data_IF_639319685778
#
_entry.id   IF_639319685778
#
_cell.length_a   1.000
_cell.length_b   1.000
_cell.length_c   1.000
_cell.angle_alpha   90.00
_cell.angle_beta   90.00
_cell.angle_gamma   90.00
#
_symmetry.space_group_name_H-M   'P 1'
#
loop_
_entity.id
_entity.type
_entity.pdbx_description
1 polymer ?
#
# COMPACT_ATOMS: atom_id res chain seq x y z
N UNK A 1 -2.65 26.51 64.60
CA UNK A 1 -2.86 25.60 63.47
C UNK A 1 -2.03 26.34 62.61
N UNK A 2 -1.11 25.20 62.25
CA UNK A 2 -0.34 25.51 60.92
C UNK A 2 -0.38 24.61 59.84
N UNK A 3 -1.19 25.52 58.82
CA UNK A 3 -1.35 24.49 57.70
C UNK A 3 -0.20 24.11 56.88
N UNK A 4 1.03 23.13 57.11
CA UNK A 4 1.84 22.64 55.94
C UNK A 4 1.38 22.56 54.65
N UNK A 5 1.89 22.99 54.18
CA UNK A 5 1.32 23.02 52.33
C UNK A 5 3.35 22.40 51.83
N UNK A 6 2.62 20.65 51.59
CA UNK A 6 2.93 19.37 51.00
C UNK A 6 3.37 20.43 49.14
N UNK A 7 4.52 20.85 49.11
CA UNK A 7 4.59 20.62 47.50
C UNK A 7 5.01 19.39 47.21
N UNK A 8 3.94 19.02 46.27
CA UNK A 8 4.39 18.03 45.65
C UNK A 8 5.05 17.96 44.40
N UNK A 9 6.41 17.88 44.41
CA UNK A 9 7.45 17.72 43.01
C UNK A 9 6.98 16.74 42.13
N UNK A 10 6.21 16.66 40.96
CA UNK A 10 5.85 15.80 40.01
C UNK A 10 7.35 15.98 39.28
N UNK A 11 7.58 14.56 39.40
CA UNK A 11 8.74 14.27 38.24
C UNK A 11 7.92 14.68 36.97
N UNK A 12 8.70 15.27 36.35
CA UNK A 12 8.77 15.06 34.68
C UNK A 12 10.01 14.12 34.31
N UNK A 13 9.08 12.81 34.16
CA UNK A 13 9.81 11.63 33.03
C UNK A 13 9.84 12.56 31.98
N UNK A 14 11.24 12.91 31.12
CA UNK A 14 11.41 12.75 29.50
C UNK A 14 11.18 11.41 29.51
N UNK A 15 10.18 11.29 29.19
CA UNK A 15 9.57 9.99 27.82
C UNK A 15 10.78 10.38 26.50
N UNK A 16 11.86 10.02 26.88
CA UNK A 16 12.80 10.13 25.50
C UNK A 16 12.17 8.87 24.47
N UNK A 17 11.25 9.84 23.90
CA UNK A 17 11.09 9.04 22.11
C UNK A 17 12.08 8.78 21.99
N UNK A 18 11.94 6.93 22.15
CA UNK A 18 12.78 6.55 21.02
C UNK A 18 12.32 6.14 19.87
N UNK A 19 12.47 6.89 18.99
CA UNK A 19 12.28 6.72 17.48
C UNK A 19 12.36 5.23 17.15
N UNK A 20 10.75 4.84 16.90
CA UNK A 20 11.09 3.19 16.83
C UNK A 20 11.39 3.15 15.20
N UNK A 21 12.68 2.29 15.33
CA UNK A 21 13.50 1.91 14.00
C UNK A 21 12.16 1.24 13.18
N UNK A 22 12.31 1.73 11.95
CA UNK A 22 11.39 1.68 10.73
C UNK A 22 11.77 1.75 9.26
N UNK A 23 11.51 0.78 8.50
CA UNK A 23 11.19 0.83 7.24
C UNK A 23 11.29 2.55 6.89
N UNK A 24 12.31 2.64 5.90
CA UNK A 24 12.21 4.25 5.91
C UNK A 24 12.38 4.49 4.16
N UNK A 25 12.00 5.61 3.64
CA UNK A 25 11.26 5.41 2.03
C UNK A 25 11.38 6.98 1.50
N UNK A 26 11.61 6.92 0.28
CA UNK A 26 11.33 8.21 -0.37
C UNK A 26 9.84 8.74 -0.50
N UNK A 27 9.00 9.36 0.18
CA UNK A 27 7.60 9.67 0.37
C UNK A 27 6.99 10.51 -0.77
N UNK A 28 7.56 10.12 -2.32
CA UNK A 28 6.86 10.85 -3.76
C UNK A 28 6.95 9.31 -4.25
N UNK A 29 6.44 9.38 -5.66
CA UNK A 29 6.33 8.46 -6.87
C UNK A 29 6.63 6.66 -6.71
N UNK A 30 5.43 6.49 -6.18
CA UNK A 30 5.09 5.26 -5.44
C UNK A 30 4.25 4.59 -6.61
N UNK A 31 4.26 5.13 -8.00
CA UNK A 31 3.52 4.61 -8.97
C UNK A 31 3.69 3.45 -9.91
N UNK A 32 5.00 3.13 -9.74
CA UNK A 32 5.30 2.02 -10.34
C UNK A 32 5.50 0.74 -9.64
N UNK A 33 5.41 0.69 -8.21
CA UNK A 33 5.13 0.03 -7.21
C UNK A 33 3.34 -0.34 -6.85
N UNK A 34 2.77 0.63 -7.45
CA UNK A 34 1.34 0.81 -7.42
C UNK A 34 0.90 0.21 -8.54
N UNK A 35 1.49 0.62 -9.89
CA UNK A 35 1.39 -0.07 -10.90
C UNK A 35 1.18 -1.57 -10.93
N UNK A 36 2.56 -2.08 -10.56
CA UNK A 36 2.36 -3.31 -10.80
C UNK A 36 1.76 -4.24 -9.39
N UNK A 37 1.15 -3.72 -8.53
CA UNK A 37 0.69 -4.11 -7.57
C UNK A 37 -1.00 -4.18 -7.71
N UNK A 38 -1.44 -2.97 -8.81
CA UNK A 38 -2.61 -2.65 -9.70
C UNK A 38 -2.81 -4.23 -10.51
N UNK A 39 -1.48 -4.47 -11.44
CA UNK A 39 -1.84 -5.98 -12.49
C UNK A 39 -1.82 -6.60 -11.76
N UNK A 40 -1.29 -7.16 -11.15
CA UNK A 40 -1.13 -8.19 -9.62
C UNK A 40 -2.97 -8.29 -9.33
N UNK A 41 -3.68 -7.46 -8.92
CA UNK A 41 -5.03 -7.45 -8.42
C UNK A 41 -6.04 -7.11 -9.40
N UNK A 42 -6.20 -7.34 -10.79
CA UNK A 42 -7.57 -6.78 -11.71
C UNK A 42 -7.57 -8.18 -12.78
N UNK A 43 -8.63 -8.63 -12.54
CA UNK A 43 -9.19 -9.83 -13.65
C UNK A 43 -10.00 -9.32 -13.91
N UNK A 44 -10.01 -8.46 -14.94
CA UNK A 44 -11.19 -8.14 -15.34
C UNK A 44 -11.62 -8.81 -16.43
N UNK A 45 -12.90 -8.56 -17.19
CA UNK A 45 -13.33 -9.07 -18.33
C UNK A 45 -12.89 -7.71 -19.42
N UNK A 46 -11.99 -7.74 -20.01
CA UNK A 46 -11.34 -6.69 -20.96
C UNK A 46 -9.87 -6.60 -20.88
N UNK A 47 -9.22 -5.44 -21.98
CA UNK A 47 -8.31 -4.97 -21.63
C UNK A 47 -8.42 -4.01 -20.41
N UNK A 48 -6.86 -4.61 -19.76
CA UNK A 48 -6.24 -3.75 -18.63
C UNK A 48 -5.72 -2.39 -19.53
N UNK A 49 -5.99 -0.73 -18.90
CA UNK A 49 -5.42 0.18 -19.61
C UNK A 49 -4.42 0.53 -18.07
N UNK A 50 -3.22 0.43 -18.03
CA UNK A 50 -2.49 0.82 -17.16
C UNK A 50 -2.81 2.49 -17.20
N UNK A 51 -2.33 3.37 -16.27
CA UNK A 51 -2.56 4.25 -16.07
C UNK A 51 -1.73 5.32 -17.07
N UNK A 52 -2.27 5.75 -18.20
CA UNK A 52 -1.82 6.16 -19.46
C UNK A 52 -0.86 7.86 -18.86
N UNK A 53 -0.65 7.89 -17.91
CA UNK A 53 0.12 9.36 -17.24
C UNK A 53 1.56 8.76 -16.71
N UNK A 54 1.58 6.90 -17.04
CA UNK A 54 3.02 6.47 -16.41
C UNK A 54 3.30 5.43 -17.42
N UNK A 55 3.47 5.91 -18.45
CA UNK A 55 3.98 4.29 -19.76
C UNK A 55 5.23 4.06 -19.50
N UNK A 56 6.06 5.39 -18.17
CA UNK A 56 7.56 5.44 -17.98
C UNK A 56 7.69 3.96 -16.88
N UNK A 57 8.28 2.66 -17.36
CA UNK A 57 8.58 1.74 -16.36
C UNK A 57 10.41 1.83 -16.15
N UNK A 58 10.59 2.57 -15.26
CA UNK A 58 12.14 3.18 -15.05
C UNK A 58 12.44 2.83 -13.60
N UNK A 59 14.02 2.66 -13.63
CA UNK A 59 14.26 2.90 -12.14
C UNK A 59 14.35 3.69 -11.22
N UNK A 60 13.16 3.32 -9.95
CA UNK A 60 13.80 4.81 -9.11
C UNK A 60 14.86 4.55 -7.96
N UNK A 61 15.43 5.44 -8.66
CA UNK A 61 17.21 5.88 -7.79
C UNK A 61 16.68 6.68 -6.48
N UNK A 62 17.17 6.30 -5.55
CA UNK A 62 16.57 6.97 -4.14
C UNK A 62 17.96 6.72 -3.28
N UNK A 63 18.29 8.58 -2.50
CA UNK A 63 19.55 8.28 -1.85
C UNK A 63 18.90 8.66 -0.32
N UNK A 64 19.34 8.16 0.63
CA UNK A 64 19.58 8.27 2.18
C UNK A 64 20.88 8.61 2.50
N UNK A 65 20.60 10.08 3.49
CA UNK A 65 21.72 10.26 3.98
C UNK A 65 21.00 10.52 5.84
N UNK A 66 22.47 10.29 6.42
CA UNK A 66 22.36 10.53 8.04
C UNK A 66 23.62 10.86 7.93
N UNK A 67 23.52 12.71 8.72
CA UNK A 67 24.55 12.99 9.49
C UNK A 67 25.16 12.07 10.82
N UNK A 68 25.76 11.58 11.08
CA UNK A 68 26.85 10.68 12.54
C UNK A 68 27.36 11.47 13.24
N UNK A 69 27.37 11.57 14.53
CA UNK A 69 28.30 12.32 15.24
C UNK A 69 28.60 10.87 16.61
N UNK A 70 29.30 10.12 16.21
CA UNK A 70 29.31 8.97 17.11
C UNK A 70 30.43 9.01 18.34
N UNK A 71 30.37 8.60 19.64
CA UNK A 71 31.57 9.04 20.63
C UNK A 71 32.42 7.33 20.64
N UNK A 72 31.65 6.54 20.09
CA UNK A 72 32.38 5.10 19.92
C UNK A 72 32.19 4.99 18.66
N UNK A 73 32.68 3.27 17.62
CA UNK A 73 32.82 2.63 17.12
C UNK A 73 31.27 1.78 16.96
N UNK A 74 30.69 1.69 15.99
CA UNK A 74 29.57 1.25 16.05
C UNK A 74 29.14 0.26 15.01
N UNK A 75 28.84 -1.24 15.09
CA UNK A 75 28.12 -1.90 14.57
C UNK A 75 27.16 -1.65 13.62
N UNK A 76 26.44 -1.47 12.28
CA UNK A 76 25.11 -1.29 11.89
C UNK A 76 24.63 -2.63 10.69
N UNK A 77 23.59 -2.99 10.85
CA UNK A 77 22.79 -3.95 10.06
C UNK A 77 21.67 -3.03 8.87
N UNK A 78 21.81 -3.07 7.94
CA UNK A 78 21.08 -2.70 6.60
C UNK A 78 20.85 -3.73 5.90
N UNK A 79 19.36 -3.40 5.82
CA UNK A 79 18.39 -4.15 4.78
C UNK A 79 17.85 -3.18 3.42
N UNK A 80 17.68 -3.87 2.54
CA UNK A 80 16.87 -2.59 1.51
C UNK A 80 16.06 -3.65 0.48
N UNK A 81 15.23 -2.99 -0.02
CA UNK A 81 14.16 -3.81 -0.94
C UNK A 81 14.46 -2.67 -2.29
N UNK A 82 15.05 -3.79 -2.88
CA UNK A 82 16.43 -3.31 -3.79
C UNK A 82 17.85 -3.88 -3.76
N UNK A 83 17.95 -3.61 -5.16
CA UNK A 83 20.04 -3.28 -4.88
C UNK A 83 20.63 -1.65 -4.69
N UNK A 84 21.53 -2.08 -3.79
CA UNK A 84 22.33 -0.84 -3.05
C UNK A 84 23.71 -0.28 -2.93
N UNK A 85 24.24 0.54 -2.54
CA UNK A 85 25.62 1.26 -2.46
C UNK A 85 25.49 1.78 -0.60
N UNK A 86 26.71 1.62 -0.46
CA UNK A 86 26.95 2.55 0.46
C UNK A 86 28.23 3.43 0.15
N UNK A 87 27.76 4.91 0.76
CA UNK A 87 29.38 5.73 0.62
C UNK A 87 29.02 5.87 2.20
N UNK A 88 30.40 6.17 2.99
CA UNK A 88 30.76 6.87 4.10
C UNK A 88 32.20 7.85 3.72
N UNK A 89 31.60 9.35 4.07
CA UNK A 89 32.34 10.35 3.97
C UNK A 89 32.58 10.50 2.54
N UNK A 90 31.84 10.21 1.56
CA UNK A 90 31.90 9.97 -0.06
C UNK A 90 32.43 8.80 -0.31
N UNK A 91 33.29 8.12 0.32
CA UNK A 91 34.02 6.75 -0.28
C UNK A 91 32.75 5.35 -0.35
N UNK A 92 33.13 5.12 -1.18
CA UNK A 92 32.10 4.15 -1.24
C UNK A 92 32.94 2.49 -1.04
N UNK A 93 32.10 1.92 -0.10
CA UNK A 93 31.89 0.45 0.35
C UNK A 93 31.53 -0.66 -0.89
N UNK A 94 32.63 -1.27 -0.33
CA UNK A 94 32.68 -2.26 -1.50
C UNK A 94 31.19 -3.62 -1.66
N UNK A 95 30.60 -3.89 -2.53
CA UNK A 95 29.45 -4.49 -2.80
C UNK A 95 27.91 -4.02 -1.80
N UNK A 96 27.13 -4.50 -1.23
CA UNK A 96 25.84 -4.70 -0.25
C UNK A 96 26.10 -5.10 0.31
N UNK A 97 26.86 -4.10 1.72
CA UNK A 97 26.58 -4.80 3.31
C UNK A 97 26.37 -4.50 3.82
N UNK A 98 25.76 -6.16 4.38
CA UNK A 98 24.59 -6.43 5.24
C UNK A 98 25.16 -6.11 6.72
N UNK A 99 25.96 -5.71 7.11
CA UNK A 99 27.13 -4.81 8.06
C UNK A 99 27.90 -4.34 8.24
N UNK A 100 28.29 -3.52 8.84
CA UNK A 100 29.69 -2.38 8.66
C UNK A 100 29.79 -1.80 9.81
N UNK A 101 30.96 -1.81 10.20
CA UNK A 101 31.04 -1.04 11.26
C UNK A 101 31.57 0.52 11.09
N UNK A 102 30.68 1.61 11.59
CA UNK A 102 30.97 2.77 11.92
C UNK A 102 32.05 3.70 12.15
N UNK A 103 32.96 4.31 12.05
CA UNK A 103 34.05 4.58 12.88
C UNK A 103 33.35 5.86 13.81
N UNK A 104 34.02 5.91 14.79
CA UNK A 104 34.09 7.20 16.18
C UNK A 104 34.40 8.60 15.24
N UNK A 105 33.32 9.57 15.61
CA UNK A 105 33.25 10.71 14.86
C UNK A 105 32.29 11.60 14.35
N UNK A 106 32.64 12.57 13.04
CA UNK A 106 31.52 13.03 12.69
C UNK A 106 31.63 12.58 10.99
N UNK A 107 30.84 11.94 10.84
CA UNK A 107 30.03 11.02 9.50
C UNK A 107 29.30 11.51 8.70
N UNK A 108 29.20 11.48 7.14
CA UNK A 108 28.09 11.54 6.34
C UNK A 108 27.77 9.73 6.00
N UNK A 109 26.61 9.47 6.42
CA UNK A 109 26.38 8.31 5.91
C UNK A 109 25.30 8.30 4.43
N UNK A 110 25.61 7.48 3.56
CA UNK A 110 24.42 7.55 2.23
C UNK A 110 24.41 6.53 1.98
N UNK A 111 23.26 6.01 1.77
CA UNK A 111 22.78 4.45 1.09
C UNK A 111 21.82 4.90 -0.15
N UNK A 112 22.03 4.58 -1.45
CA UNK A 112 21.65 4.61 -2.69
C UNK A 112 20.50 3.21 -2.63
N UNK A 113 19.33 3.29 -3.06
CA UNK A 113 18.64 2.27 -3.65
C UNK A 113 18.34 2.33 -4.55
N UNK A 114 18.03 1.27 -5.54
CA UNK A 114 17.13 1.47 -6.54
C UNK A 114 16.42 0.23 -7.11
N UNK A 115 15.24 0.20 -7.20
CA UNK A 115 14.31 -0.63 -7.60
C UNK A 115 13.47 -0.70 -8.70
N UNK A 116 13.25 -1.60 -9.48
CA UNK A 116 12.19 -1.46 -10.65
C UNK A 116 10.65 -1.65 -10.10
N UNK A 117 10.65 -2.73 -9.49
CA UNK A 117 9.45 -3.53 -9.30
C UNK A 117 8.82 -3.19 -7.78
N UNK A 118 9.37 -2.42 -6.88
CA UNK A 118 9.21 -2.16 -5.61
C UNK A 118 9.74 -0.38 -5.31
N UNK A 119 8.86 0.51 -4.49
CA UNK A 119 9.72 1.23 -4.02
C UNK A 119 10.83 0.93 -3.74
N UNK A 120 11.74 1.56 -3.40
CA UNK A 120 13.16 1.44 -2.83
C UNK A 120 13.18 1.85 -1.77
N UNK A 121 13.88 0.83 -0.44
CA UNK A 121 13.55 1.33 0.75
C UNK A 121 14.67 0.80 1.34
N UNK A 122 14.79 1.19 2.66
CA UNK A 122 15.78 0.74 4.00
C UNK A 122 15.53 0.41 5.46
N UNK A 123 16.47 -0.52 5.89
CA UNK A 123 16.19 -0.82 6.96
C UNK A 123 17.50 -0.28 8.33
N UNK A 124 17.69 0.55 8.59
CA UNK A 124 19.10 0.16 9.55
C UNK A 124 19.06 -0.05 10.83
N UNK A 125 19.51 -0.60 11.36
CA UNK A 125 19.38 -1.28 12.99
C UNK A 125 21.10 -1.47 13.47
N UNK A 126 21.63 0.17 14.57
CA UNK A 126 22.34 -0.01 15.21
C UNK A 126 22.28 0.21 16.43
N UNK A 127 23.35 0.78 17.59
CA UNK A 127 22.85 1.43 18.96
C UNK A 127 22.24 2.55 18.98
N UNK A 128 22.69 3.35 18.11
CA UNK A 128 22.51 4.97 18.16
C UNK A 128 22.06 5.21 16.66
N UNK A 129 22.53 4.40 15.31
CA UNK A 129 22.24 4.46 14.18
C UNK A 129 21.06 3.80 13.67
N UNK A 130 19.75 4.28 13.73
CA UNK A 130 18.36 3.75 13.07
C UNK A 130 18.01 4.05 12.48
N UNK A 131 17.34 3.62 11.38
CA UNK A 131 16.28 4.29 10.24
C UNK A 131 15.45 5.03 10.77
N UNK A 132 14.68 5.96 10.68
CA UNK A 132 13.66 6.48 11.49
C UNK A 132 13.57 8.30 9.87
N UNK A 133 12.84 9.04 10.50
CA UNK A 133 12.07 9.99 10.18
C UNK A 133 13.20 11.28 10.49
N UNK A 134 14.66 11.03 10.75
CA UNK A 134 15.81 12.00 10.85
C UNK A 134 16.72 11.82 9.95
N UNK A 135 16.43 11.18 8.79
CA UNK A 135 16.92 10.68 8.10
C UNK A 135 16.70 11.50 6.73
N UNK A 136 17.37 11.80 5.58
CA UNK A 136 17.02 12.64 5.05
C UNK A 136 16.92 11.55 3.53
N UNK A 137 16.17 12.11 2.62
CA UNK A 137 16.22 11.10 1.37
C UNK A 137 16.34 12.18 0.15
N UNK A 138 16.56 11.81 -1.22
CA UNK A 138 16.54 12.33 -2.52
C UNK A 138 15.89 11.25 -3.26
N UNK A 139 15.50 11.73 -4.41
CA UNK A 139 15.11 11.28 -5.39
C UNK A 139 16.16 11.47 -6.80
N UNK A 140 16.64 10.55 -7.65
CA UNK A 140 17.39 10.82 -8.50
C UNK A 140 17.08 10.18 -9.97
N UNK A 141 16.54 11.09 -10.39
CA UNK A 141 15.50 10.54 -12.02
C UNK A 141 16.66 10.72 -12.92
N UNK A 142 17.49 9.31 -13.74
CA UNK A 142 18.70 9.78 -14.69
C UNK A 142 17.93 9.05 -15.83
N UNK A 143 16.90 9.21 -15.88
CA UNK A 143 16.33 8.44 -17.35
C UNK A 143 16.09 9.47 -18.38
N UNK A 144 15.88 11.11 -17.92
CA UNK A 144 15.51 11.99 -18.23
C UNK A 144 16.51 12.43 -18.81
N UNK A 145 16.99 12.05 -20.25
CA UNK A 145 17.66 12.06 -21.19
C UNK A 145 17.14 13.35 -22.44
N UNK A 146 17.32 14.54 -22.85
CA UNK A 146 16.89 14.86 -23.27
C UNK A 146 17.04 14.71 -25.12
N UNK A 147 16.75 14.68 -26.10
CA UNK A 147 16.52 14.57 -27.52
C UNK A 147 18.32 15.42 -27.78
N UNK A 148 18.98 15.26 -26.78
CA UNK A 148 20.47 15.64 -27.10
C UNK A 148 21.41 14.78 -26.38
N UNK A 149 20.41 14.08 -25.65
CA UNK A 149 21.78 12.80 -24.71
C UNK A 149 21.87 13.30 -23.41
N UNK A 150 21.58 14.19 -22.96
CA UNK A 150 21.98 15.18 -21.91
C UNK A 150 20.58 14.39 -20.54
N UNK A 151 21.15 14.56 -19.38
CA UNK A 151 19.82 14.15 -18.04
C UNK A 151 19.54 15.41 -18.13
N UNK A 152 17.91 15.44 -18.40
CA UNK A 152 17.38 16.30 -18.11
C UNK A 152 17.23 17.37 -16.73
N UNK A 153 17.81 16.92 -15.99
CA UNK A 153 17.65 17.41 -14.49
C UNK A 153 18.98 18.10 -14.25
N UNK A 154 18.49 19.65 -14.46
CA UNK A 154 19.74 20.20 -13.78
C UNK A 154 19.13 20.92 -12.59
N UNK A 155 17.97 20.49 -11.88
CA UNK A 155 17.58 21.10 -10.66
C UNK A 155 18.19 20.69 -9.69
N UNK A 156 18.68 21.51 -8.70
CA UNK A 156 18.99 21.14 -7.17
C UNK A 156 18.52 20.33 -6.82
N UNK A 157 19.63 19.06 -6.48
CA UNK A 157 18.62 17.75 -5.34
C UNK A 157 18.29 18.53 -4.41
N UNK A 158 16.74 18.52 -4.42
CA UNK A 158 15.92 18.06 -3.06
C UNK A 158 15.63 17.46 -2.22
N UNK A 159 16.75 17.63 -0.85
CA UNK A 159 16.52 16.54 0.24
C UNK A 159 15.00 16.92 0.98
N UNK A 160 14.55 15.82 1.38
CA UNK A 160 13.33 15.89 2.18
C UNK A 160 13.23 14.83 3.43
N UNK A 161 12.86 15.02 4.31
CA UNK A 161 12.48 14.21 5.69
C UNK A 161 12.06 12.80 4.74
N UNK A 162 12.61 11.42 4.96
CA UNK A 162 12.46 10.26 4.77
C UNK A 162 11.10 9.90 5.10
N UNK A 163 10.30 9.19 5.01
CA UNK A 163 8.81 8.42 5.20
C UNK A 163 9.29 7.72 5.93
N UNK A 164 8.52 7.11 7.31
CA UNK A 164 8.74 6.11 8.01
C UNK A 164 7.09 4.96 7.67
N UNK A 165 7.35 3.66 7.62
CA UNK A 165 6.40 2.73 7.64
C UNK A 165 6.78 1.64 8.85
N UNK A 166 5.78 1.69 9.72
CA UNK A 166 5.09 0.49 11.03
C UNK A 166 5.14 -0.76 10.57
N UNK A 167 6.49 -1.24 10.26
CA UNK A 167 6.39 -2.93 10.35
C UNK A 167 7.54 -2.99 10.90
N UNK A 168 7.16 -4.33 11.37
CA UNK A 168 7.64 -5.22 12.30
C UNK A 168 9.22 -5.79 12.07
N UNK A 169 10.50 -5.13 12.01
CA UNK A 169 11.91 -5.91 12.39
C UNK A 169 12.21 -5.59 10.60
N UNK A 170 13.32 -6.41 10.05
CA UNK A 170 13.95 -6.38 9.04
C UNK A 170 13.55 -6.73 7.91
N UNK A 171 12.66 -8.33 8.43
CA UNK A 171 12.36 -9.40 7.65
C UNK A 171 10.77 -8.75 6.79
N UNK A 172 10.20 -7.92 7.59
CA UNK A 172 8.68 -7.30 7.01
C UNK A 172 9.36 -6.41 5.75
N UNK A 173 9.30 -6.63 4.76
CA UNK A 173 9.47 -6.11 3.44
C UNK A 173 8.16 -5.18 3.28
N UNK A 174 8.44 -3.73 3.20
CA UNK A 174 7.35 -2.87 2.68
C UNK A 174 6.86 -2.73 1.73
N UNK A 175 7.03 -3.96 0.10
CA UNK A 175 6.51 -4.22 -0.79
C UNK A 175 5.34 -5.60 -0.32
N UNK A 176 5.42 -6.05 0.99
CA UNK A 176 4.54 -6.80 1.55
C UNK A 176 3.66 -6.55 2.49
N UNK A 177 3.75 -4.87 2.30
CA UNK A 177 2.72 -3.91 2.80
C UNK A 177 1.44 -4.67 3.64
N UNK A 178 1.42 -4.92 5.08
CA UNK A 178 0.81 -5.23 5.49
C UNK A 178 -0.43 -5.06 5.66
N UNK A 179 -1.53 -5.39 4.66
CA UNK A 179 -2.96 -5.81 4.85
C UNK A 179 -3.26 -6.66 5.84
N UNK A 180 -3.75 -6.90 6.43
CA UNK A 180 -4.46 -7.95 7.26
C UNK A 180 -5.12 -8.19 6.54
N UNK A 181 -5.29 -9.65 6.84
CA UNK A 181 -6.27 -10.99 5.64
C UNK A 181 -6.94 -11.84 7.28
N UNK A 182 -8.52 -12.26 6.97
CA UNK A 182 -9.31 -12.68 7.97
C UNK A 182 -9.80 -13.49 7.14
N UNK A 183 -10.12 -14.92 7.62
CA UNK A 183 -10.72 -16.00 6.81
C UNK A 183 -12.56 -15.88 7.40
N UNK A 184 -13.12 -15.21 5.76
CA UNK A 184 -14.60 -15.31 6.05
C UNK A 184 -14.91 -16.42 5.62
N UNK A 185 -16.59 -17.01 6.11
CA UNK A 185 -17.23 -17.52 5.05
C UNK A 185 -18.70 -16.98 4.57
N UNK A 186 -19.22 -17.86 3.53
CA UNK A 186 -20.19 -17.16 3.03
C UNK A 186 -21.03 -17.05 3.98
N UNK A 187 -22.23 -16.18 4.18
CA UNK A 187 -23.30 -15.92 5.28
C UNK A 187 -24.59 -17.22 4.27
N UNK A 188 -24.52 -17.66 2.89
CA UNK A 188 -25.22 -18.60 1.96
C UNK A 188 -24.76 -19.00 1.10
N UNK A 189 -25.48 -19.77 0.66
CA UNK A 189 -24.85 -20.70 -0.03
C UNK A 189 -26.64 -21.52 -1.17
N UNK A 190 -26.40 -21.16 -2.59
CA UNK A 190 -27.57 -21.66 -3.04
C UNK A 190 -27.30 -22.76 -4.41
N UNK A 191 -27.96 -23.43 -4.53
CA UNK A 191 -27.61 -24.51 -5.87
C UNK A 191 -28.48 -23.66 -6.69
N UNK A 192 -27.88 -23.85 -8.14
CA UNK A 192 -28.68 -22.96 -8.90
C UNK A 192 -29.17 -23.69 -10.25
N UNK A 193 -30.15 -23.89 -10.77
CA UNK A 193 -30.91 -24.98 -11.77
C UNK A 193 -29.88 -24.72 -12.93
N UNK A 194 -29.32 -24.37 -13.34
CA UNK A 194 -28.06 -24.25 -14.22
C UNK A 194 -26.55 -25.04 -14.13
N UNK A 195 -26.75 -25.49 -12.80
CA UNK A 195 -25.06 -25.84 -12.38
C UNK A 195 -24.93 -25.08 -11.67
N UNK A 196 -23.61 -24.92 -10.88
CA UNK A 196 -22.71 -24.30 -9.72
C UNK A 196 -23.59 -23.89 -8.43
N UNK A 197 -22.71 -23.16 -8.00
CA UNK A 197 -23.24 -22.67 -6.07
C UNK A 197 -23.11 -21.21 -6.54
N UNK A 198 -23.88 -20.54 -5.92
CA UNK A 198 -24.05 -18.68 -5.70
C UNK A 198 -24.14 -18.89 -4.08
N UNK A 199 -22.79 -18.02 -4.17
CA UNK A 199 -22.25 -17.75 -2.54
C UNK A 199 -22.58 -16.34 -2.23
N UNK A 200 -23.14 -15.70 -1.42
CA UNK A 200 -23.37 -14.71 -0.63
C UNK A 200 -22.66 -14.54 0.53
N UNK A 201 -22.01 -13.24 0.56
CA UNK A 201 -20.84 -12.96 1.65
C UNK A 201 -21.43 -12.03 2.28
N UNK A 202 -22.55 -11.26 2.38
CA UNK A 202 -23.39 -10.67 3.04
C UNK A 202 -23.38 -9.62 3.18
N UNK A 203 -22.02 -8.96 2.37
CA UNK A 203 -21.84 -7.50 2.30
C UNK A 203 -20.94 -7.39 1.18
N UNK A 204 -20.87 -6.29 0.67
CA UNK A 204 -19.48 -5.81 -0.68
C UNK A 204 -18.24 -5.80 0.63
N UNK A 205 -16.99 -6.71 -0.51
CA UNK A 205 -16.13 -7.02 0.31
C UNK A 205 -15.09 -7.17 -0.59
N UNK A 206 -13.68 -6.79 -0.32
CA UNK A 206 -12.63 -7.04 -1.10
C UNK A 206 -11.47 -8.20 -0.43
N UNK A 207 -11.21 -9.17 -1.29
CA UNK A 207 -10.84 -10.29 -0.80
C UNK A 207 -10.24 -11.59 -1.58
N UNK A 208 -9.47 -12.39 -1.09
CA UNK A 208 -9.05 -13.74 -2.28
C UNK A 208 -10.28 -14.73 -1.97
N UNK A 209 -10.63 -15.54 -2.93
CA UNK A 209 -11.31 -16.83 -2.65
C UNK A 209 -10.53 -17.79 -2.35
N UNK A 210 -11.15 -18.55 -1.35
CA UNK A 210 -10.02 -19.86 -1.24
C UNK A 210 -11.06 -20.97 -1.44
N UNK A 211 -10.43 -22.33 -2.26
CA UNK A 211 -10.99 -23.41 -2.52
C UNK A 211 -10.66 -24.10 -1.73
N UNK A 212 -11.18 -25.54 -0.86
CA UNK A 212 -10.78 -26.33 -0.08
C UNK A 212 -10.84 -27.33 -0.40
N UNK A 213 -10.73 -28.51 -0.39
CA UNK A 213 -10.55 -30.27 -0.59
C UNK A 213 -11.08 -30.33 -1.81
N UNK A 214 -10.24 -29.68 -2.54
CA UNK A 214 -9.87 -29.44 -3.88
C UNK A 214 -9.51 -31.42 -4.58
N UNK A 215 -10.67 -31.57 -5.18
CA UNK A 215 -10.05 -33.49 -5.97
C UNK A 215 -11.07 -33.27 -7.12
N UNK A 216 -9.94 -34.65 -8.43
CA UNK A 216 -10.51 -34.84 -9.48
C UNK A 216 -9.50 -33.75 -10.46
N UNK A 217 -9.63 -33.27 -11.41
CA UNK A 217 -9.27 -32.98 -12.59
C UNK A 217 -10.55 -32.28 -13.62
N UNK A 218 -10.08 -31.17 -13.94
CA UNK A 218 -11.12 -30.29 -15.26
C UNK A 218 -11.00 -28.95 -14.51
N UNK A 219 -11.79 -27.74 -15.02
CA UNK A 219 -12.18 -26.37 -14.86
C UNK A 219 -12.95 -26.23 -13.88
N UNK A 220 -12.52 -24.96 -13.44
CA UNK A 220 -13.38 -24.33 -12.41
C UNK A 220 -13.43 -22.97 -12.98
N UNK A 221 -14.55 -22.34 -13.18
CA UNK A 221 -15.08 -20.59 -13.49
C UNK A 221 -15.37 -20.11 -12.36
N UNK A 222 -14.96 -19.31 -11.46
CA UNK A 222 -15.49 -18.45 -10.63
C UNK A 222 -15.93 -16.80 -11.24
N UNK A 223 -17.41 -16.84 -10.95
CA UNK A 223 -17.77 -15.28 -11.26
C UNK A 223 -18.17 -14.26 -9.89
N UNK A 224 -18.18 -13.34 -10.13
CA UNK A 224 -18.14 -12.22 -8.76
C UNK A 224 -19.11 -11.28 -9.43
N UNK A 225 -19.88 -10.64 -8.52
CA UNK A 225 -20.94 -9.68 -8.72
C UNK A 225 -21.24 -9.51 -7.12
N UNK A 226 -21.73 -7.63 -7.29
CA UNK A 226 -22.46 -7.06 -6.43
C UNK A 226 -24.00 -7.70 -6.00
N UNK A 227 -24.50 -8.35 -7.13
CA UNK A 227 -25.55 -8.64 -7.16
C UNK A 227 -25.87 -9.91 -7.26
N UNK A 228 -26.51 -11.13 -7.13
CA UNK A 228 -26.66 -12.40 -7.69
C UNK A 228 -27.01 -12.34 -9.19
N UNK A 229 -27.72 -11.34 -9.78
CA UNK A 229 -27.87 -11.23 -11.15
C UNK A 229 -26.19 -11.02 -11.90
N UNK A 230 -26.00 -10.42 -11.69
CA UNK A 230 -24.23 -9.96 -11.89
C UNK A 230 -23.44 -10.84 -11.63
N UNK A 231 -23.23 -11.53 -10.54
CA UNK A 231 -22.45 -12.85 -10.69
C UNK A 231 -22.63 -14.36 -11.42
N UNK A 232 -24.06 -14.20 -11.65
CA UNK A 232 -24.80 -15.38 -12.75
C UNK A 232 -24.28 -14.85 -14.27
N UNK A 233 -24.26 -13.47 -14.54
CA UNK A 233 -24.21 -13.53 -15.95
C UNK A 233 -22.86 -13.88 -16.11
N UNK A 234 -22.53 -14.73 -16.88
CA UNK A 234 -21.33 -15.69 -17.42
C UNK A 234 -20.93 -14.99 -18.72
N UNK A 235 -21.95 -14.15 -19.27
CA UNK A 235 -21.35 -13.00 -20.79
C UNK A 235 -20.94 -11.67 -20.34
N UNK A 236 -21.76 -11.31 -19.16
CA UNK A 236 -21.00 -10.25 -19.06
C UNK A 236 -21.01 -9.62 -17.56
N UNK A 237 -20.92 -10.47 -16.31
CA UNK A 237 -19.88 -9.96 -15.05
C UNK A 237 -18.25 -9.32 -15.86
N UNK A 238 -18.66 -8.45 -14.95
CA UNK A 238 -17.20 -7.80 -14.96
C UNK A 238 -16.09 -8.51 -14.74
N UNK A 239 -15.62 -8.88 -13.18
CA UNK A 239 -14.90 -10.09 -12.73
C UNK A 239 -15.10 -11.31 -12.78
N UNK A 240 -14.03 -12.24 -13.41
CA UNK A 240 -14.04 -13.63 -13.23
C UNK A 240 -12.83 -14.35 -12.79
N UNK A 241 -12.45 -15.41 -12.98
CA UNK A 241 -11.25 -16.35 -12.49
C UNK A 241 -11.21 -17.58 -13.60
N UNK A 242 -10.60 -17.86 -14.62
CA UNK A 242 -10.55 -19.83 -14.67
C UNK A 242 -9.83 -20.49 -14.31
N UNK A 243 -9.72 -21.50 -13.74
CA UNK A 243 -8.46 -22.33 -12.97
C UNK A 243 -8.79 -23.74 -13.70
N UNK A 244 -7.61 -24.40 -13.98
CA UNK A 244 -7.53 -26.08 -14.19
C UNK A 244 -6.86 -26.63 -13.26
N UNK A 245 -8.07 -27.44 -12.43
CA UNK A 245 -7.40 -28.28 -11.35
C UNK A 245 -6.83 -29.66 -12.05
N UNK A 246 -5.36 -30.11 -11.66
CA UNK A 246 -5.12 -31.56 -12.06
C UNK A 246 -4.44 -31.98 -10.76
N UNK A 247 -3.92 -33.64 -10.52
CA UNK A 247 -3.81 -33.59 -9.12
C UNK A 247 -2.58 -33.13 -9.02
N UNK A 248 -3.01 -32.68 -7.45
CA UNK A 248 -1.60 -32.40 -6.76
C UNK A 248 -1.69 -30.12 -7.01
N UNK A 249 -2.33 -29.96 -8.14
CA UNK A 249 -1.72 -28.73 -8.67
C UNK A 249 -3.10 -27.59 -9.14
N UNK A 250 -3.04 -26.55 -9.40
CA UNK A 250 -4.15 -25.55 -10.27
C UNK A 250 -3.35 -24.97 -10.78
N UNK A 251 -3.95 -24.86 -12.02
CA UNK A 251 -3.27 -23.56 -12.85
C UNK A 251 -4.52 -22.70 -13.11
N UNK A 252 -3.65 -21.45 -12.62
CA UNK A 252 -4.88 -20.02 -12.86
C UNK A 252 -4.47 -18.88 -14.10
N UNK A 253 -5.42 -19.39 -15.14
CA UNK A 253 -4.80 -18.50 -16.36
C UNK A 253 -4.93 -17.10 -15.78
N UNK A 254 -5.42 -16.65 -15.01
CA UNK A 254 -5.17 -15.09 -15.03
C UNK A 254 -4.03 -14.48 -14.59
N UNK A 255 -2.84 -15.09 -13.70
CA UNK A 255 -1.66 -14.94 -13.50
C UNK A 255 -0.77 -15.66 -13.85
N UNK A 256 -0.96 -16.95 -15.01
CA UNK A 256 -0.58 -17.69 -15.72
C UNK A 256 0.76 -18.41 -15.26
N UNK A 257 -0.12 -18.60 -13.71
CA UNK A 257 0.97 -19.66 -12.78
C UNK A 257 0.37 -21.11 -13.07
N UNK A 258 1.11 -21.71 -12.37
CA UNK A 258 0.33 -23.26 -11.80
C UNK A 258 1.22 -23.37 -10.23
N UNK A 259 0.20 -23.59 -9.52
CA UNK A 259 0.76 -23.63 -8.08
C UNK A 259 0.37 -24.97 -7.63
N UNK A 260 1.31 -25.31 -6.86
CA UNK A 260 0.77 -27.25 -5.76
C UNK A 260 -0.41 -26.79 -4.94
N UNK A 261 -1.21 -27.56 -4.68
CA UNK A 261 -2.13 -27.70 -4.23
C UNK A 261 -1.32 -27.42 -2.54
N UNK A 262 -1.81 -27.15 -1.68
CA UNK A 262 -1.23 -26.97 0.12
C UNK A 262 -1.93 -28.63 0.74
N UNK A 263 -0.57 -28.77 0.88
CA UNK A 263 -0.74 -30.42 1.30
C UNK A 263 -1.91 -30.88 2.45
N UNK A 264 -2.50 -30.49 3.17
CA UNK A 264 -2.93 -30.46 4.54
C UNK A 264 -4.58 -30.71 4.22
N UNK A 265 -5.31 -29.77 3.24
CA UNK A 265 -6.62 -29.91 2.75
C UNK A 265 -6.99 -29.40 1.37
N UNK A 266 -5.70 -29.58 0.70
CA UNK A 266 -5.64 -29.32 -0.90
C UNK A 266 -6.56 -28.40 -1.56
N UNK A 267 -5.68 -27.46 -0.51
CA UNK A 267 -6.38 -25.76 -0.75
C UNK A 267 -5.40 -24.80 -1.90
N UNK A 268 -6.35 -24.03 -2.52
CA UNK A 268 -5.78 -22.89 -3.13
C UNK A 268 -6.61 -21.73 -3.04
N UNK A 269 -5.84 -21.01 -2.40
CA UNK A 269 -6.49 -19.23 -2.24
C UNK A 269 -5.84 -18.69 -3.61
N UNK A 270 -6.77 -17.97 -4.12
CA UNK A 270 -6.31 -17.02 -5.42
C UNK A 270 -5.54 -16.35 -5.39
N UNK A 271 -4.77 -15.98 -6.06
CA UNK A 271 -3.47 -14.34 -5.91
C UNK A 271 -4.34 -13.23 -5.78
N UNK A 272 -5.11 -13.32 -6.56
CA UNK A 272 -5.39 -11.63 -7.15
C UNK A 272 -6.79 -11.58 -6.27
N UNK A 273 -7.20 -10.28 -5.43
CA UNK A 273 -7.94 -9.69 -4.79
C UNK A 273 -9.06 -9.40 -5.59
N UNK A 274 -10.12 -9.40 -5.09
CA UNK A 274 -11.79 -9.27 -5.79
C UNK A 274 -12.63 -8.49 -4.55
N UNK A 275 -13.37 -7.71 -5.17
CA UNK A 275 -14.61 -6.88 -4.85
C UNK A 275 -15.81 -7.44 -5.05
N UNK A 276 -16.45 -7.75 -4.42
CA UNK A 276 -17.36 -8.44 -4.63
C UNK A 276 -18.47 -9.11 -3.05
N UNK A 277 -19.71 -8.93 -3.60
CA UNK A 277 -20.80 -9.79 -2.39
C UNK A 277 -20.83 -11.19 -2.95
N UNK A 278 -21.47 -11.40 -4.10
CA UNK A 278 -21.81 -12.57 -4.11
C UNK A 278 -20.63 -13.29 -5.74
N UNK A 279 -20.43 -15.00 -5.29
CA UNK A 279 -19.65 -15.66 -5.91
C UNK A 279 -20.26 -16.53 -6.39
N UNK A 280 -20.39 -16.91 -7.97
CA UNK A 280 -20.93 -17.80 -8.34
C UNK A 280 -20.13 -18.77 -8.88
N UNK A 281 -19.63 -19.86 -8.71
CA UNK A 281 -18.84 -21.05 -8.54
C UNK A 281 -19.50 -22.04 -9.80
N UNK A 282 -19.23 -22.62 -10.94
CA UNK A 282 -19.03 -23.60 -12.13
C UNK A 282 -17.38 -24.56 -11.94
N UNK A 283 -18.28 -25.75 -12.36
CA UNK A 283 -16.72 -27.32 -12.52
C UNK A 283 -17.34 -27.56 -13.20
N UNK A 284 -16.80 -28.11 -14.10
CA UNK A 284 -16.52 -29.74 -15.01
C UNK A 284 -17.16 -30.78 -13.75
N UNK A 285 -17.83 -31.60 -14.85
CA UNK A 285 -18.25 -32.46 -13.80
C UNK A 285 -17.24 -33.60 -12.90
N UNK A 286 -15.98 -33.84 -13.29
CA UNK A 286 -14.81 -34.13 -12.90
C UNK A 286 -14.00 -33.53 -11.74
N UNK A 287 -14.51 -32.38 -11.54
CA UNK A 287 -13.72 -31.69 -10.13
C UNK A 287 -14.82 -31.48 -8.90
N UNK A 288 -13.92 -31.71 -7.97
CA UNK A 288 -15.49 -31.79 -6.75
C UNK A 288 -14.03 -30.51 -5.82
N UNK A 289 -15.11 -29.41 -4.93
CA UNK A 289 -15.25 -28.48 -4.54
C UNK A 289 -15.80 -28.70 -2.78
N UNK A 290 -14.73 -28.72 -1.72
CA UNK A 290 -15.83 -28.93 -0.57
C UNK A 290 -15.93 -27.90 0.20
N UNK A 291 -15.36 -26.56 0.01
CA UNK A 291 -15.83 -25.29 0.75
C UNK A 291 -15.04 -24.16 -0.12
N UNK A 292 -16.09 -23.19 -0.17
CA UNK A 292 -15.71 -21.94 -1.03
C UNK A 292 -15.64 -21.23 0.26
N UNK A 293 -14.45 -20.38 0.83
CA UNK A 293 -14.57 -19.53 1.62
C UNK A 293 -13.78 -18.37 0.94
N UNK A 294 -13.35 -16.89 1.72
CA UNK A 294 -12.14 -16.07 0.94
C UNK A 294 -11.53 -15.22 2.28
N UNK A 295 -10.25 -14.59 1.83
CA UNK A 295 -9.44 -13.98 2.78
C UNK A 295 -9.82 -13.15 2.66
N UNK A 296 -10.55 -11.68 3.68
CA UNK A 296 -10.53 -10.82 3.60
C UNK A 296 -9.97 -9.22 4.04
N UNK A 297 -9.28 -8.69 2.98
CA UNK A 297 -8.03 -8.10 3.24
C UNK A 297 -8.25 -6.58 3.21
N UNK A 298 -8.28 -6.13 4.65
CA UNK A 298 -8.27 -4.52 5.17
C UNK A 298 -6.82 -4.24 5.71
N UNK A 299 -6.75 -2.77 5.92
CA UNK A 299 -5.86 -2.09 7.12
C UNK A 299 -6.70 -1.88 8.15
N UNK A 300 -5.83 -2.30 8.92
CA UNK A 300 -6.39 -2.14 10.24
C UNK A 300 -6.12 -0.35 10.78
N UNK A 301 -7.24 -0.12 10.85
CA UNK A 301 -7.36 1.04 11.52
C UNK A 301 -7.92 1.20 12.46
N UNK A 302 -8.28 2.52 13.72
CA UNK A 302 -9.33 2.92 14.34
C UNK A 302 -10.09 3.32 14.05
N UNK A 303 -11.05 3.48 14.32
CA UNK A 303 -12.06 4.35 14.15
C UNK A 303 -12.69 5.19 15.55
N UNK A 304 -11.66 6.68 15.22
CA UNK A 304 -11.38 7.51 16.26
C UNK A 304 -13.10 8.58 15.72
N UNK A 305 -13.96 8.48 14.73
CA UNK A 305 -14.87 9.07 14.67
C UNK A 305 -15.73 8.56 14.96
N UNK A 306 -17.30 9.12 15.59
CA UNK A 306 -18.61 8.01 15.56
C UNK A 306 -19.52 9.31 15.46
N UNK A 307 -20.43 9.02 14.52
CA UNK A 307 -22.04 9.71 14.85
C UNK A 307 -22.88 8.74 14.98
N UNK A 308 -24.06 9.29 15.29
CA UNK A 308 -25.29 9.02 15.99
C UNK A 308 -26.24 9.70 16.67
N UNK A 309 -27.57 9.93 15.80
CA UNK A 309 -28.61 10.82 15.91
C UNK A 309 -29.77 10.02 16.09
N UNK A 310 -31.10 10.21 15.93
CA UNK A 310 -32.19 10.19 16.15
C UNK A 310 -32.90 9.73 15.02
N UNK A 311 -32.21 9.56 14.06
CA UNK A 311 -32.91 9.54 12.78
C UNK A 311 -31.72 7.79 12.17
N UNK A 312 -32.19 6.79 12.39
CA UNK A 312 -31.93 5.62 12.41
C UNK A 312 -31.37 5.41 10.23
N UNK A 313 -31.78 6.06 9.73
CA UNK A 313 -31.33 5.96 8.21
C UNK A 313 -30.41 6.82 8.30
N UNK A 314 -30.10 7.74 8.48
CA UNK A 314 -29.32 8.81 8.82
C UNK A 314 -27.94 8.05 9.44
N UNK A 315 -28.29 7.39 10.60
CA UNK A 315 -27.04 6.58 11.36
C UNK A 315 -26.91 5.20 10.18
N UNK A 316 -27.44 4.95 9.62
CA UNK A 316 -26.99 3.82 8.46
C UNK A 316 -26.21 4.05 7.58
N UNK A 317 -26.69 5.16 6.76
CA UNK A 317 -25.35 6.31 5.88
C UNK A 317 -24.56 6.68 6.37
N UNK A 318 -23.96 6.57 8.12
CA UNK A 318 -22.67 6.75 8.03
C UNK A 318 -21.80 5.44 8.29
N UNK A 319 -22.43 4.42 8.68
CA UNK A 319 -21.67 3.21 8.95
C UNK A 319 -21.70 2.95 7.46
N UNK A 320 -22.58 2.74 6.42
CA UNK A 320 -22.11 2.30 5.13
C UNK A 320 -21.25 2.79 4.54
N UNK A 321 -21.14 4.60 4.94
CA UNK A 321 -19.96 5.45 4.07
C UNK A 321 -19.01 5.13 5.18
N UNK A 322 -18.71 4.72 6.87
CA UNK A 322 -17.35 4.40 7.04
C UNK A 322 -16.82 2.89 6.74
N UNK A 323 -17.79 2.16 6.29
CA UNK A 323 -17.53 0.88 5.92
C UNK A 323 -16.65 1.13 4.66
N UNK A 324 -17.81 1.75 3.85
CA UNK A 324 -17.05 2.14 2.42
C UNK A 324 -15.28 2.81 1.85
N UNK A 325 -15.41 3.55 3.17
CA UNK A 325 -14.31 3.90 3.05
C UNK A 325 -13.29 3.40 3.99
N UNK A 326 -13.17 2.80 4.57
CA UNK A 326 -12.27 1.28 5.03
C UNK A 326 -12.05 0.53 4.22
N UNK A 327 -12.90 -0.07 3.03
CA UNK A 327 -12.48 -1.00 1.85
C UNK A 327 -11.46 -0.21 0.89
N UNK A 328 -11.89 1.07 0.76
CA UNK A 328 -10.96 2.43 -0.20
C UNK A 328 -9.80 2.62 0.27
N UNK A 329 -9.45 2.38 2.12
CA UNK A 329 -8.08 2.81 2.78
C UNK A 329 -7.21 1.30 2.65
N UNK A 330 -6.16 2.04 1.18
CA UNK A 330 -5.12 0.75 1.24
C UNK A 330 -3.79 1.42 1.72
N UNK A 331 -3.12 0.66 0.74
CA UNK A 331 -1.30 1.46 0.84
C UNK A 331 -2.00 3.19 0.58
N UNK A 332 -3.03 3.56 -0.05
CA UNK A 332 -2.98 4.49 -0.41
C UNK A 332 -4.97 4.84 -0.53
N UNK A 333 -5.12 5.85 -0.46
CA UNK A 333 -6.65 6.18 -0.36
C UNK A 333 -7.28 5.86 -2.23
N UNK A 334 -7.61 4.63 -2.38
CA UNK A 334 -7.91 4.30 -3.87
C UNK A 334 -9.37 4.81 -3.91
N UNK A 335 -9.69 5.10 -5.34
CA UNK A 335 -11.32 5.54 -6.03
C UNK A 335 -11.98 4.54 -5.64
N UNK A 336 -11.89 3.10 -5.64
CA UNK A 336 -13.17 1.97 -5.68
C UNK A 336 -12.13 0.76 -5.66
N UNK A 337 -13.04 -0.07 -5.12
CA UNK A 337 -12.31 -1.66 -4.79
C UNK A 337 -12.65 -2.45 -6.08
N UNK A 338 -13.21 -2.16 -6.96
CA UNK A 338 -13.72 -3.14 -8.36
C UNK A 338 -13.65 -2.91 -9.58
N UNK A 339 -13.58 -1.46 -9.96
CA UNK A 339 -12.90 -1.15 -11.18
C UNK A 339 -11.60 -0.52 -11.01
N UNK A 340 -10.98 1.12 -11.78
CA UNK A 340 -10.07 1.28 -11.98
C UNK A 340 -8.87 0.83 -10.53
N UNK A 341 -9.62 1.02 -9.42
CA UNK A 341 -8.31 0.86 -7.91
C UNK A 341 -7.15 1.53 -7.91
N UNK A 342 -7.39 2.26 -8.32
CA UNK A 342 -5.92 3.58 -8.25
C UNK A 342 -6.42 4.94 -7.58
N UNK A 343 -5.61 6.17 -7.78
CA UNK A 343 -5.27 6.96 -6.64
C UNK A 343 -5.73 8.24 -7.92
N UNK A 344 -6.95 8.60 -7.47
CA UNK A 344 -7.20 9.63 -8.34
C UNK A 344 -7.67 10.90 -7.52
N UNK A 345 -7.30 11.84 -7.39
CA UNK A 345 -7.05 13.05 -6.99
C UNK A 345 -8.02 13.56 -6.93
N UNK A 346 -9.42 13.85 -7.32
CA UNK A 346 -10.55 14.08 -7.12
C UNK A 346 -11.47 13.17 -6.33
N UNK A 347 -11.20 12.07 -5.67
CA UNK A 347 -11.49 10.81 -5.15
C UNK A 347 -10.93 10.95 -3.69
N UNK A 348 -9.31 11.44 -3.87
CA UNK A 348 -8.59 11.27 -3.09
C UNK A 348 -9.02 12.75 -2.14
N UNK A 349 -8.95 13.27 -2.32
CA UNK A 349 -9.41 14.56 -1.49
C UNK A 349 -10.97 14.71 -1.03
N UNK A 350 -11.86 13.53 -1.66
CA UNK A 350 -13.17 13.68 -0.72
C UNK A 350 -12.76 12.13 0.59
N UNK A 351 -11.84 11.23 0.07
CA UNK A 351 -11.27 10.82 1.22
C UNK A 351 -10.23 10.92 2.09
N UNK A 352 -9.40 11.97 1.91
CA UNK A 352 -9.07 13.25 2.96
C UNK A 352 -9.77 13.71 4.15
N UNK A 353 -11.31 14.61 3.07
CA UNK A 353 -12.56 14.76 4.41
C UNK A 353 -12.92 13.40 5.33
N UNK A 354 -13.49 12.70 4.62
CA UNK A 354 -13.84 11.61 5.18
C UNK A 354 -12.88 10.72 6.38
N UNK A 355 -11.77 10.82 6.16
CA UNK A 355 -10.61 10.59 7.13
C UNK A 355 -10.37 11.40 8.17
N UNK A 356 -10.30 13.12 8.00
CA UNK A 356 -10.52 13.77 9.07
C UNK A 356 -11.48 13.51 10.24
N UNK A 357 -13.06 13.04 9.62
CA UNK A 357 -13.82 12.46 10.63
C UNK A 357 -13.71 11.04 11.10
N UNK A 358 -13.08 10.47 10.53
CA UNK A 358 -13.52 8.61 10.86
C UNK A 358 -12.10 8.28 11.72
N UNK A 359 -10.87 8.52 10.74
CA UNK A 359 -9.63 7.26 11.18
C UNK A 359 -8.99 8.57 11.55
N UNK A 360 -9.05 9.97 11.09
CA UNK A 360 -7.36 10.51 11.36
C UNK A 360 -6.39 10.30 12.17
N UNK A 361 -6.18 9.41 10.31
CA UNK A 361 -4.81 8.90 10.39
C UNK A 361 -3.94 9.94 9.36
N UNK A 362 -3.11 10.66 9.56
CA UNK A 362 -2.18 11.42 8.83
C UNK A 362 -0.96 11.44 7.53
N UNK A 363 -0.85 9.77 7.92
CA UNK A 363 0.17 9.54 7.35
C UNK A 363 -0.37 8.89 6.03
N UNK A 364 -1.41 8.51 5.91
CA UNK A 364 -1.64 8.30 4.69
C UNK A 364 -2.45 9.17 3.93
N UNK A 365 -2.97 10.34 4.54
CA UNK A 365 -3.08 11.87 3.80
C UNK A 365 -2.27 12.11 3.51
N UNK A 366 -0.76 11.96 3.67
CA UNK A 366 0.45 12.59 3.47
C UNK A 366 0.92 11.79 2.20
N UNK A 367 1.11 10.44 2.56
CA UNK A 367 1.50 9.20 1.83
C UNK A 367 0.66 9.28 0.27
N UNK A 368 0.07 9.65 -0.04
CA UNK A 368 -0.89 9.40 -1.16
C UNK A 368 -1.10 11.35 -1.71
N UNK A 369 -0.92 12.37 -0.87
CA UNK A 369 -0.41 13.45 -1.26
C UNK A 369 0.82 13.65 -2.33
N UNK A 370 1.79 12.82 -1.60
CA UNK A 370 2.99 12.85 -2.18
C UNK A 370 2.73 12.24 -3.60
N UNK A 371 1.76 10.96 -3.24
CA UNK A 371 1.71 10.20 -4.53
C UNK A 371 1.50 10.57 -5.95
N UNK A 372 0.27 11.99 -5.73
CA UNK A 372 -0.31 12.87 -6.61
C UNK A 372 0.21 13.49 -7.08
N UNK A 373 1.54 14.14 -6.45
CA UNK A 373 2.31 14.55 -6.64
C UNK A 373 3.24 14.83 -7.83
N UNK A 374 3.59 13.33 -8.01
CA UNK A 374 4.30 13.10 -8.95
C UNK A 374 5.50 13.21 -9.36
N UNK A 375 6.07 13.17 -9.81
CA UNK A 375 7.62 13.71 -10.29
C UNK A 375 8.25 15.04 -10.79
N UNK A 376 9.27 15.48 -10.36
CA UNK A 376 9.90 16.39 -10.96
C UNK A 376 10.51 15.77 -12.20
N UNK A 377 10.70 16.77 -13.78
CA UNK A 377 9.37 18.15 -13.78
C UNK A 377 8.01 17.74 -13.68
N UNK A 378 7.34 18.58 -13.26
CA UNK A 378 5.92 18.33 -13.52
C UNK A 378 5.56 19.18 -15.23
N UNK A 379 4.95 17.84 -15.64
CA UNK A 379 4.96 18.21 -17.40
C UNK A 379 3.80 17.71 -17.42
N UNK A 380 2.56 17.54 -16.63
CA UNK A 380 1.27 17.29 -17.23
C UNK A 380 0.27 17.47 -15.50
N UNK A 381 -0.90 18.17 -15.75
CA UNK A 381 -2.02 17.68 -14.83
C UNK A 381 -1.76 16.51 -14.00
N UNK A 382 -2.24 16.44 -12.46
CA UNK A 382 -2.62 15.52 -11.55
C UNK A 382 -3.47 14.46 -12.34
N UNK A 383 -3.07 13.14 -12.68
CA UNK A 383 -3.90 12.30 -13.21
C UNK A 383 -4.23 12.85 -14.87
N UNK A 384 -3.72 13.47 -15.60
CA UNK A 384 -3.78 14.30 -16.41
C UNK A 384 -5.28 14.96 -16.85
N UNK A 385 -5.45 15.59 -15.66
CA UNK A 385 -6.98 16.24 -14.91
C UNK A 385 -6.89 17.36 -14.97
N UNK A 386 -7.19 18.65 -15.32
CA UNK A 386 -6.29 20.01 -14.89
C UNK A 386 -7.24 20.18 -13.65
N UNK A 387 -8.54 20.25 -13.02
CA UNK A 387 -9.23 20.70 -11.91
C UNK A 387 -8.18 19.16 -10.77
N UNK A 388 -7.82 18.10 -11.14
CA UNK A 388 -7.14 17.36 -10.35
C UNK A 388 -5.89 17.92 -9.15
N UNK A 389 -5.18 18.60 -10.58
CA UNK A 389 -4.03 19.53 -10.13
C UNK A 389 -4.75 20.66 -8.50
N UNK A 390 -5.81 21.33 -9.08
CA UNK A 390 -6.32 22.32 -8.38
C UNK A 390 -6.85 21.50 -6.75
N UNK A 391 -7.24 20.37 -7.15
CA UNK A 391 -7.68 19.53 -6.29
C UNK A 391 -6.34 18.94 -5.11
N UNK A 392 -5.50 18.28 -5.59
CA UNK A 392 -4.17 18.68 -4.92
C UNK A 392 -3.86 19.85 -4.08
N UNK A 393 -3.68 21.18 -4.94
CA UNK A 393 -3.47 22.08 -3.78
C UNK A 393 -4.68 22.60 -2.71
N UNK A 394 -5.51 22.00 -2.86
CA UNK A 394 -6.97 21.88 -1.89
C UNK A 394 -6.27 21.07 -0.63
N UNK A 395 -6.17 20.18 -1.20
CA UNK A 395 -5.92 18.77 0.09
C UNK A 395 -4.53 19.09 0.36
N UNK A 396 -3.64 20.09 0.37
CA UNK A 396 -2.69 20.48 1.06
C UNK A 396 -3.36 21.44 2.03
N UNK A 397 -3.66 22.11 1.64
CA UNK A 397 -4.59 23.60 2.22
C UNK A 397 -5.44 22.77 3.58
N UNK A 398 -6.09 22.00 3.35
CA UNK A 398 -7.24 20.89 4.06
C UNK A 398 -6.25 20.44 5.17
N UNK A 399 -4.88 19.57 4.46
CA UNK A 399 -4.41 18.56 5.36
C UNK A 399 -4.07 19.85 6.56
N UNK A 400 -3.28 20.97 6.40
CA UNK A 400 -2.62 22.21 7.61
C UNK A 400 -3.95 22.35 8.43
N UNK A 401 -5.08 22.99 7.38
CA UNK A 401 -5.74 23.28 8.18
C UNK A 401 -7.06 22.11 9.25
N UNK A 402 -6.47 21.36 9.21
CA UNK A 402 -7.41 19.65 10.36
C UNK A 402 -5.83 19.56 10.86
N UNK A 403 -4.47 19.20 10.28
CA UNK A 403 -3.56 19.10 11.34
C UNK A 403 -2.23 19.64 12.00
N UNK A 404 -2.70 21.00 11.24
CA UNK A 404 -1.35 21.99 11.83
C UNK A 404 -0.37 21.65 11.50
N UNK A 405 0.15 20.55 10.33
CA UNK A 405 1.49 20.05 10.44
C UNK A 405 2.52 21.18 9.40
N UNK A 406 2.82 22.16 9.88
CA UNK A 406 3.58 23.38 9.37
C UNK A 406 4.67 22.53 9.16
N UNK A 407 5.31 21.57 9.13
CA UNK A 407 6.48 20.98 8.83
C UNK A 407 5.73 20.45 7.40
N UNK A 408 5.46 19.35 7.35
CA UNK A 408 5.09 18.66 6.07
C UNK A 408 4.73 19.62 5.02
N UNK A 409 3.72 20.84 4.88
CA UNK A 409 3.45 21.96 4.42
C UNK A 409 4.70 22.34 3.77
N UNK A 410 5.86 22.64 4.56
CA UNK A 410 7.26 23.39 3.89
C UNK A 410 8.24 22.38 3.13
N UNK A 411 8.09 21.05 3.54
CA UNK A 411 8.87 20.19 2.75
C UNK A 411 8.11 19.98 1.16
N UNK A 412 6.75 20.43 0.92
CA UNK A 412 5.91 20.46 -0.11
C UNK A 412 6.23 21.40 -1.01
N UNK A 413 6.29 23.11 -0.12
CA UNK A 413 6.13 23.60 -0.66
C UNK A 413 7.59 24.43 -1.96
N UNK A 414 8.79 23.75 -1.48
CA UNK A 414 9.56 24.00 -3.53
C UNK A 414 8.91 23.54 -4.46
N UNK A 415 8.05 22.42 -4.15
CA UNK A 415 7.55 21.40 -5.21
C UNK A 415 6.03 21.93 -6.03
N UNK A 416 5.64 23.16 -4.59
CA UNK A 416 4.12 23.84 -5.64
C UNK A 416 4.57 24.52 -6.66
#
# INVERSE_FOLDING_TARGET
MKKKYMILLGALSLASSTFAQTWIWYPGDYEIWLGNQMNNRRTERGAFFPPFWKTDSHYVVVEFSKQLNLSEPEEIFIAAEGKYNVKLDGKLQFGMPETMTLPAGKHNLNIKVWNQATPPTIYVKGKTVNSDSSWRVTYEDKEWIDEGGKASDTSATIYMDAGCWNFDGATQLPSQFSLMREPQQPVAKTEQAEGGILYDFGKETFGFITLKNLSGKGKIEIYYGESPEEAKDKAYCETLDKLLLEPGQVTDFAIRSTSPLNSSDNEYTLENSKAFRYVYVTHEPGVQIGEVSMQYEYLPEEYRGSFRCNDEELNRIWEVGAYTMHLTTREFFIDGIKRDRWVWSGDAIQSYLMNYYLFFDSEFVKRTIWLLRGKDPVTSHSNTIMDYTFYWFLSVYDYYMYSGDRHFVNQLYPRM
#
